data_IF_513963287575
#
_entry.id   IF_513963287575
#
_cell.length_a   1.000
_cell.length_b   1.000
_cell.length_c   1.000
_cell.angle_alpha   90.00
_cell.angle_beta   90.00
_cell.angle_gamma   90.00
#
_symmetry.space_group_name_H-M   'P 1'
#
loop_
_entity.id
_entity.type
_entity.pdbx_description
1 polymer ?
#
# COMPACT_ATOMS: atom_id res chain seq x y z
N UNK A 1 -24.97 -1.89 -20.57
CA UNK A 1 -24.03 -1.82 -20.03
C UNK A 1 -23.60 -1.35 -18.69
N UNK A 2 -23.57 -1.72 -17.72
CA UNK A 2 -23.49 -1.61 -15.94
C UNK A 2 -22.29 -0.62 -16.21
N UNK A 3 -21.66 0.50 -15.48
CA UNK A 3 -20.94 1.52 -15.13
C UNK A 3 -20.74 1.26 -13.86
N UNK A 4 -19.64 0.55 -13.34
CA UNK A 4 -19.55 0.35 -11.97
C UNK A 4 -18.80 1.59 -11.48
N UNK A 5 -19.43 3.19 -11.07
CA UNK A 5 -18.41 3.84 -10.37
C UNK A 5 -18.03 3.50 -9.26
N UNK A 6 -16.82 2.70 -9.44
CA UNK A 6 -15.64 2.64 -7.78
C UNK A 6 -15.59 3.87 -7.20
N UNK A 7 -16.10 4.72 -6.56
CA UNK A 7 -15.81 5.90 -5.92
C UNK A 7 -15.05 4.74 -4.98
N UNK A 8 -13.40 5.21 -4.86
CA UNK A 8 -12.53 4.95 -3.90
C UNK A 8 -12.92 5.83 -2.39
N UNK A 9 -14.18 4.83 -1.84
CA UNK A 9 -13.91 5.86 -0.42
C UNK A 9 -13.05 5.09 0.78
N UNK A 10 -11.85 5.90 0.99
CA UNK A 10 -10.84 5.61 1.79
C UNK A 10 -11.68 5.37 3.27
N UNK A 11 -12.55 6.35 3.52
CA UNK A 11 -13.31 6.33 5.18
C UNK A 11 -13.96 5.67 5.90
N UNK A 12 -14.10 4.35 5.39
CA UNK A 12 -15.73 3.89 6.01
C UNK A 12 -15.60 2.42 5.65
N UNK A 13 -14.64 1.47 5.21
CA UNK A 13 -14.45 0.07 4.77
C UNK A 13 -14.40 -1.20 5.78
N UNK A 14 -13.99 -0.50 7.32
CA UNK A 14 -14.17 -1.87 8.30
C UNK A 14 -15.32 -2.22 8.86
N UNK A 15 -16.94 -1.91 8.43
CA UNK A 15 -18.02 -2.73 8.79
C UNK A 15 -17.93 -3.73 7.83
N UNK A 16 -17.26 -4.35 6.69
CA UNK A 16 -17.65 -5.26 5.75
C UNK A 16 -16.45 -6.21 5.80
N UNK A 17 -15.51 -6.13 7.44
CA UNK A 17 -14.98 -7.21 7.13
C UNK A 17 -13.69 -7.43 5.71
N UNK A 18 -13.16 -6.27 5.13
CA UNK A 18 -12.65 -6.14 4.10
C UNK A 18 -11.14 -5.48 4.15
N UNK A 19 -10.12 -5.83 3.61
CA UNK A 19 -8.79 -5.65 3.69
C UNK A 19 -9.11 -3.84 2.57
N UNK A 20 -8.10 -2.91 2.82
CA UNK A 20 -8.63 -1.12 2.57
C UNK A 20 -7.92 -1.80 1.66
N UNK A 21 -8.56 -0.93 0.70
CA UNK A 21 -8.46 -0.61 -1.01
C UNK A 21 -7.81 -2.55 -2.16
N UNK A 22 -8.10 -2.52 -3.12
CA UNK A 22 -6.79 -3.30 -3.99
C UNK A 22 -5.63 -3.72 -3.83
N UNK A 23 -4.46 -2.93 -2.80
CA UNK A 23 -3.18 -3.06 -1.77
C UNK A 23 -3.14 -4.56 -1.02
N UNK A 24 -1.96 -4.74 -1.29
CA UNK A 24 -1.75 -5.80 0.17
C UNK A 24 -2.22 -5.03 1.26
N UNK A 25 -2.46 -6.03 2.45
CA UNK A 25 -2.77 -5.74 3.49
C UNK A 25 -0.88 -4.79 4.03
N UNK A 26 -1.20 -3.78 5.01
CA UNK A 26 -0.27 -3.39 5.56
C UNK A 26 0.57 -3.74 6.71
N UNK A 27 -0.26 -4.49 7.88
CA UNK A 27 0.44 -5.35 9.28
C UNK A 27 -0.78 -6.29 9.24
N UNK A 28 -0.63 -7.48 9.64
CA UNK A 28 -1.21 -8.84 9.65
C UNK A 28 -2.12 -8.07 10.83
N UNK A 29 -2.14 -7.39 11.92
CA UNK A 29 -2.46 -6.60 13.34
C UNK A 29 -2.39 -5.33 12.78
N UNK A 30 -3.19 -4.78 12.79
CA UNK A 30 -3.60 -3.26 12.41
C UNK A 30 -3.40 -2.22 14.22
N UNK A 31 -2.88 -1.97 14.46
CA UNK A 31 -2.50 -1.15 15.80
C UNK A 31 -3.19 0.45 15.39
N UNK A 32 -4.96 0.76 16.38
CA UNK A 32 -5.46 1.81 16.36
C UNK A 32 -5.20 2.61 17.99
N UNK A 33 -4.79 3.93 17.51
CA UNK A 33 -4.98 4.77 18.87
C UNK A 33 -6.10 5.45 18.72
N UNK A 34 -7.21 5.12 19.94
CA UNK A 34 -8.32 5.85 20.04
C UNK A 34 -8.29 6.47 21.38
N UNK A 35 -8.90 7.99 20.98
CA UNK A 35 -8.42 8.83 22.11
C UNK A 35 -9.33 9.00 23.43
N UNK A 36 -10.24 7.87 23.44
CA UNK A 36 -10.79 7.63 24.64
C UNK A 36 -10.22 6.24 25.48
N UNK A 37 -9.71 5.34 24.61
CA UNK A 37 -9.72 3.67 25.33
C UNK A 37 -8.51 3.59 24.99
N UNK A 38 -7.46 3.93 24.20
CA UNK A 38 -6.04 3.57 24.39
C UNK A 38 -5.54 3.10 22.94
N UNK A 39 -5.24 1.78 22.78
CA UNK A 39 -4.95 0.84 21.77
C UNK A 39 -5.33 -0.08 21.20
N UNK A 40 -6.40 0.10 20.21
CA UNK A 40 -6.96 -0.93 19.44
C UNK A 40 -6.00 -2.16 18.40
N UNK A 41 -6.82 -3.46 18.56
CA UNK A 41 -6.02 -4.35 17.57
C UNK A 41 -6.90 -4.83 16.70
N UNK A 42 -6.53 -4.47 15.45
CA UNK A 42 -7.74 -5.09 14.83
C UNK A 42 -7.17 -6.00 13.58
N UNK A 43 -7.20 -8.19 13.48
CA UNK A 43 -6.38 -8.75 12.75
C UNK A 43 -7.54 -8.28 11.48
N UNK A 44 -6.26 -8.46 10.68
CA UNK A 44 -6.88 -8.62 9.18
C UNK A 44 -8.05 -9.71 9.08
N UNK A 45 -9.02 -9.52 8.26
CA UNK A 45 -10.12 -10.50 7.18
C UNK A 45 -9.18 -12.24 7.36
N UNK A 46 -10.26 -13.05 7.88
CA UNK A 46 -9.40 -14.60 7.54
C UNK A 46 -8.07 -14.86 8.40
N UNK A 47 -7.65 -14.03 9.02
CA UNK A 47 -6.12 -14.31 9.28
C UNK A 47 -6.23 -15.39 10.81
N UNK A 48 -5.93 -17.01 10.18
CA UNK A 48 -5.70 -17.88 11.05
C UNK A 48 -4.01 -18.80 11.12
N UNK A 49 -4.10 -19.21 12.09
CA UNK A 49 -2.46 -19.75 11.71
C UNK A 49 -2.49 -20.45 10.58
N UNK A 50 -3.46 -21.13 9.81
CA UNK A 50 -3.21 -21.86 8.63
C UNK A 50 -3.63 -20.74 7.48
N UNK A 51 -3.61 -19.38 7.39
CA UNK A 51 -3.91 -18.78 6.35
C UNK A 51 -2.41 -18.07 6.54
N UNK A 52 -1.82 -17.58 7.33
CA UNK A 52 -0.98 -17.05 7.70
C UNK A 52 -0.21 -16.75 6.60
N UNK A 53 0.52 -17.11 6.09
CA UNK A 53 1.33 -17.59 5.09
C UNK A 53 1.25 -16.29 3.64
N UNK A 54 -0.12 -16.37 3.48
CA UNK A 54 -1.03 -15.69 2.42
C UNK A 54 -1.01 -14.43 2.63
N UNK A 55 -0.89 -13.76 4.13
CA UNK A 55 -0.54 -12.37 4.27
C UNK A 55 0.46 -12.13 4.22
N UNK A 56 1.16 -11.61 3.23
CA UNK A 56 2.27 -10.56 3.28
C UNK A 56 2.27 -9.34 3.35
N UNK A 57 2.73 -8.36 4.09
CA UNK A 57 2.47 -7.06 4.33
C UNK A 57 3.02 -6.55 2.95
N UNK A 58 2.24 -5.18 2.32
CA UNK A 58 2.58 -4.69 1.04
C UNK A 58 3.89 -3.87 0.95
N UNK A 59 4.72 -3.66 2.09
CA UNK A 59 6.23 -3.28 2.16
C UNK A 59 7.06 -4.60 1.97
N UNK A 60 6.66 -5.79 1.88
CA UNK A 60 7.59 -6.44 1.48
C UNK A 60 7.03 -7.19 0.40
N UNK A 61 6.23 -6.49 -0.35
CA UNK A 61 5.62 -7.25 -1.88
C UNK A 61 6.68 -6.20 -2.80
N UNK A 62 6.42 -6.55 -4.01
CA UNK A 62 7.34 -6.34 -4.98
C UNK A 62 6.10 -5.43 -5.40
N UNK A 63 6.45 -3.76 -5.77
CA UNK A 63 5.53 -3.09 -6.22
C UNK A 63 5.33 -3.09 -7.79
N UNK A 64 5.68 -4.17 -8.37
CA UNK A 64 5.67 -4.15 -9.69
C UNK A 64 4.40 -5.28 -9.79
N UNK A 65 3.65 -5.63 -9.09
CA UNK A 65 3.30 -6.56 -8.62
C UNK A 65 1.64 -5.73 -8.69
N UNK A 66 1.82 -4.93 -7.61
CA UNK A 66 0.60 -3.99 -7.31
C UNK A 66 0.42 -3.71 -8.21
N UNK A 67 1.63 -2.77 -8.92
CA UNK A 67 1.30 -1.55 -10.01
C UNK A 67 0.25 -3.05 -11.36
N UNK A 68 0.85 -3.95 -11.79
CA UNK A 68 0.27 -4.89 -12.44
C UNK A 68 -1.51 -4.85 -12.06
N UNK A 69 -1.33 -5.44 -10.92
CA UNK A 69 -2.73 -5.59 -10.30
C UNK A 69 -4.04 -4.42 -10.21
N UNK A 70 -3.40 -3.29 -10.44
CA UNK A 70 -3.84 -1.71 -10.79
C UNK A 70 -4.16 -1.58 -12.21
N UNK A 71 -3.18 -1.80 -13.03
CA UNK A 71 -3.24 -1.84 -14.53
C UNK A 71 -4.69 -3.05 -15.08
N UNK A 72 -4.14 -4.17 -14.54
CA UNK A 72 -5.53 -5.03 -14.78
C UNK A 72 -6.69 -4.34 -14.60
N UNK A 73 -7.36 -3.98 -13.30
CA UNK A 73 -8.33 -3.08 -12.50
C UNK A 73 -9.05 -1.54 -13.36
N UNK A 74 -7.74 -1.50 -14.42
CA UNK A 74 -7.66 -0.09 -14.63
C UNK A 74 -8.91 -0.49 -15.91
N UNK A 75 -8.34 -1.06 -16.37
CA UNK A 75 -8.93 -1.80 -17.64
C UNK A 75 -10.74 -0.71 -17.72
N UNK A 76 -11.41 -1.36 -16.46
CA UNK A 76 -12.71 -1.54 -16.16
C UNK A 76 -12.77 -0.36 -15.25
N UNK A 77 -12.15 0.68 -14.88
CA UNK A 77 -12.59 1.75 -14.09
C UNK A 77 -12.17 3.04 -15.21
N UNK A 78 -13.04 3.26 -15.41
CA UNK A 78 -13.39 4.97 -16.03
C UNK A 78 -12.93 5.86 -15.59
N UNK A 79 -12.78 5.83 -14.02
CA UNK A 79 -11.96 7.09 -13.38
C UNK A 79 -10.34 6.77 -12.83
N UNK A 80 -9.57 7.69 -11.96
CA UNK A 80 -8.56 7.21 -11.36
C UNK A 80 -8.20 6.18 -10.11
N UNK A 81 -7.72 5.31 -9.96
CA UNK A 81 -7.74 4.68 -8.92
C UNK A 81 -6.59 5.24 -7.44
N UNK A 82 -6.94 4.82 -6.46
CA UNK A 82 -5.97 5.75 -5.41
C UNK A 82 -4.58 4.32 -5.27
N UNK A 83 -3.98 4.25 -6.38
CA UNK A 83 -3.18 3.60 -5.79
C UNK A 83 -1.49 4.11 -4.85
N UNK A 84 -1.27 3.20 -3.92
CA UNK A 84 -0.30 3.94 -2.95
C UNK A 84 0.99 2.96 -3.57
N UNK A 85 2.44 3.47 -3.21
CA UNK A 85 3.42 2.94 -3.13
C UNK A 85 3.97 2.67 -1.78
N UNK A 86 4.24 1.65 -1.07
CA UNK A 86 4.46 1.19 -0.15
C UNK A 86 6.59 0.62 -0.16
N UNK A 87 6.92 1.88 0.24
CA UNK A 87 8.27 1.47 -0.07
C UNK A 87 8.93 1.03 1.80
N UNK A 88 10.05 0.40 1.58
CA UNK A 88 10.67 0.19 3.32
C UNK A 88 12.36 1.39 2.99
N UNK A 89 12.24 1.90 4.15
CA UNK A 89 13.73 2.85 4.17
C UNK A 89 14.82 1.85 3.55
N UNK A 90 15.12 0.57 4.55
CA UNK A 90 16.04 -0.14 3.69
C UNK A 90 15.26 -1.63 3.02
N UNK A 91 15.81 -1.84 1.69
CA UNK A 91 15.02 -2.64 1.16
C UNK A 91 15.59 -3.80 1.41
N UNK A 92 14.65 -4.68 1.23
CA UNK A 92 15.23 -6.66 1.65
C UNK A 92 15.94 -6.97 0.31
N UNK A 93 17.27 -7.53 0.30
CA UNK A 93 17.85 -8.11 -0.56
C UNK A 93 17.35 -9.11 -1.60
N UNK A 94 17.48 -8.67 -3.09
CA UNK A 94 16.44 -9.91 -3.29
C UNK A 94 14.87 -9.06 -4.20
N UNK A 95 13.96 -8.74 -3.16
CA UNK A 95 13.24 -7.99 -3.70
C UNK A 95 13.15 -7.74 -4.86
N UNK A 96 14.20 -6.35 -5.04
CA UNK A 96 14.42 -5.99 -6.51
C UNK A 96 15.75 -6.07 -7.01
N UNK A 97 15.97 -6.84 -8.39
CA UNK A 97 16.89 -7.05 -9.41
C UNK A 97 17.55 -5.33 -9.45
N UNK A 98 17.50 -4.39 -9.38
CA UNK A 98 18.46 -2.84 -9.37
C UNK A 98 19.06 -2.84 -8.55
N UNK A 99 18.62 -3.31 -7.62
CA UNK A 99 19.41 -3.07 -6.17
C UNK A 99 20.58 -4.19 -6.00
N UNK A 100 20.69 -5.24 -6.55
CA UNK A 100 21.83 -6.46 -6.57
C UNK A 100 23.24 -5.73 -6.64
N UNK A 101 24.05 -5.72 -5.85
CA UNK A 101 25.49 -5.58 -5.71
C UNK A 101 25.32 -3.79 -5.67
N UNK A 102 24.68 -3.54 -5.16
CA UNK A 102 24.14 -1.64 -4.75
C UNK A 102 23.78 -1.16 -3.08
N UNK A 103 23.51 -0.27 -2.77
CA UNK A 103 23.05 0.44 -1.46
C UNK A 103 21.47 -0.47 -1.48
N UNK A 104 21.71 -1.13 0.03
CA UNK A 104 19.90 -1.67 0.56
C UNK A 104 19.14 0.07 0.99
N UNK A 105 19.80 1.02 0.91
CA UNK A 105 18.74 2.05 1.03
C UNK A 105 18.13 2.38 0.22
N UNK A 106 16.76 3.02 0.54
CA UNK A 106 16.04 3.47 -0.58
C UNK A 106 16.41 4.59 -1.31
N UNK A 107 16.53 4.57 -2.20
CA UNK A 107 16.55 6.07 -3.17
C UNK A 107 15.41 6.19 -4.33
N UNK A 108 15.77 7.75 -4.13
CA UNK A 108 14.82 8.77 -5.42
C UNK A 108 14.63 7.70 -6.91
N UNK A 109 15.74 7.23 -7.18
CA UNK A 109 15.68 6.47 -8.51
C UNK A 109 14.89 5.09 -8.39
N UNK A 110 14.53 4.49 -6.87
CA UNK A 110 13.78 3.48 -6.73
C UNK A 110 12.67 3.89 -6.99
N UNK A 111 12.07 4.84 -6.87
CA UNK A 111 10.38 5.42 -6.94
C UNK A 111 10.79 5.62 -8.63
N UNK A 112 11.75 6.36 -9.38
CA UNK A 112 11.43 6.59 -10.88
C UNK A 112 11.28 5.81 -11.36
N UNK A 113 11.99 4.34 -11.12
CA UNK A 113 11.67 3.43 -11.77
C UNK A 113 10.30 2.96 -11.58
N UNK A 114 9.97 2.85 -10.48
CA UNK A 114 8.33 2.45 -9.90
C UNK A 114 7.09 3.57 -10.63
N UNK A 115 7.51 4.50 -11.05
CA UNK A 115 6.74 5.15 -11.29
C UNK A 115 6.68 5.70 -12.89
N UNK A 116 7.63 5.69 -13.62
CA UNK A 116 8.16 4.97 -14.85
C UNK A 116 6.85 3.83 -15.24
N UNK A 117 7.78 2.46 -14.39
CA UNK A 117 7.03 1.35 -14.53
C UNK A 117 4.97 1.27 -14.56
N UNK A 118 4.81 2.67 -14.14
CA UNK A 118 3.33 2.01 -13.21
C UNK A 118 2.66 3.28 -14.64
N UNK A 119 3.89 4.37 -15.21
CA UNK A 119 3.22 4.98 -16.57
C UNK A 119 2.81 4.06 -18.06
N UNK A 120 3.68 3.70 -17.85
CA UNK A 120 4.21 2.33 -18.96
C UNK A 120 2.89 1.34 -19.26
N UNK A 121 2.65 0.79 -17.96
CA UNK A 121 1.33 -0.12 -17.83
C UNK A 121 -0.08 1.09 -17.80
N UNK A 122 -0.31 2.37 -18.13
CA UNK A 122 -1.05 2.63 -18.27
C UNK A 122 -2.17 2.86 -16.45
N UNK A 123 -1.64 3.12 -15.69
CA UNK A 123 -1.91 3.92 -14.73
C UNK A 123 -2.43 4.75 -14.50
N UNK A 124 -2.94 5.59 -14.35
CA UNK A 124 -3.81 7.20 -14.50
C UNK A 124 -3.42 7.63 -13.43
N UNK A 125 -3.08 7.07 -12.53
CA UNK A 125 -2.68 7.92 -11.02
C UNK A 125 -2.11 7.23 -9.65
N UNK A 126 -0.87 8.03 -9.20
CA UNK A 126 -0.75 7.47 -8.18
C UNK A 126 -0.86 8.39 -7.30
N UNK A 127 -1.51 7.83 -5.78
CA UNK A 127 -1.75 8.56 -4.64
C UNK A 127 -1.16 9.27 -4.07
N UNK A 128 -0.35 8.59 -3.61
CA UNK A 128 0.86 8.76 -2.60
C UNK A 128 1.92 7.25 -2.64
N UNK A 129 3.25 8.06 -1.99
CA UNK A 129 4.36 6.60 -1.68
C UNK A 129 4.37 7.10 -0.25
N UNK A 130 4.48 5.79 0.15
CA UNK A 130 4.60 5.42 1.89
C UNK A 130 5.98 5.10 1.98
N UNK A 131 6.52 5.41 2.93
CA UNK A 131 8.03 4.79 3.73
C UNK A 131 7.96 4.20 4.59
N UNK A 132 8.47 3.21 5.33
CA UNK A 132 8.44 2.24 6.44
C UNK A 132 9.90 2.73 6.76
N UNK A 133 10.10 3.39 8.00
CA UNK A 133 11.30 2.84 8.60
C UNK A 133 11.52 2.22 9.90
N UNK A 134 12.38 1.28 9.82
CA UNK A 134 12.19 0.34 10.80
C UNK A 134 12.53 0.98 12.35
N UNK A 135 12.94 2.39 12.06
CA UNK A 135 13.32 2.73 13.63
C UNK A 135 12.30 3.13 14.67
N UNK A 136 12.93 2.49 15.54
CA UNK A 136 12.14 2.55 17.05
C UNK A 136 11.46 4.27 17.70
N UNK A 137 11.01 5.50 16.46
CA UNK A 137 10.83 6.43 16.53
C UNK A 137 9.75 7.22 15.93
N UNK A 138 8.76 7.47 16.50
CA UNK A 138 7.23 7.44 15.96
C UNK A 138 7.89 8.49 15.00
N UNK A 139 7.66 8.22 13.93
CA UNK A 139 7.12 9.68 12.76
C UNK A 139 5.36 9.46 12.98
N UNK A 140 5.19 10.61 13.90
CA UNK A 140 3.31 10.30 14.09
C UNK A 140 2.73 11.01 13.07
N UNK A 141 1.54 10.47 12.79
CA UNK A 141 0.74 10.74 11.78
C UNK A 141 0.34 12.75 12.21
N UNK A 142 1.16 12.96 11.60
CA UNK A 142 1.21 14.60 12.16
C UNK A 142 1.06 15.77 10.25
N UNK A 143 1.76 15.00 9.30
CA UNK A 143 2.23 15.59 8.30
C UNK A 143 1.44 15.39 6.68
N UNK A 144 -0.28 14.96 7.47
CA UNK A 144 -0.90 15.58 5.95
C UNK A 144 -2.61 15.34 5.64
N UNK A 145 -2.83 16.47 6.80
CA UNK A 145 -3.89 16.28 7.19
C UNK A 145 -4.56 17.48 6.45
N UNK A 146 -4.39 17.68 4.90
CA UNK A 146 -4.79 18.99 3.98
C UNK A 146 -4.76 18.68 2.54
N UNK A 147 -6.49 18.31 2.09
CA UNK A 147 -6.82 18.34 1.02
C UNK A 147 -7.24 16.60 1.12
N UNK A 148 -8.19 16.35 2.36
CA UNK A 148 -9.29 15.57 2.34
C UNK A 148 -10.27 16.65 2.40
N UNK A 149 -11.25 17.02 1.37
CA UNK A 149 -12.42 17.48 1.05
C UNK A 149 -13.39 16.51 0.90
#
# INVERSE_FOLDING_TARGET
GCRLAVVSLIYEIEPLGATANLHPIINRIEERQERKIGKIYYPAPYLSNETLPYYKSAYDTDMRKVIDTYAAAQQHVDQGMSLTLFMRSTIPAGLYEWKNGRTDKMTTRDLSILRNYAHYKGVKSIYYVRTFTDDASEVGANECESCSI
#
